data_IF_170497373172
#
_entry.id   IF_170497373172
#
_cell.length_a   1.000
_cell.length_b   1.000
_cell.length_c   1.000
_cell.angle_alpha   90.00
_cell.angle_beta   90.00
_cell.angle_gamma   90.00
#
_symmetry.space_group_name_H-M   'P 1'
#
loop_
_entity.id
_entity.type
_entity.pdbx_description
1 polymer ?
#
# COMPACT_ATOMS: atom_id res chain seq x y z
N UNK A 1 -44.94 -20.34 -24.31
CA UNK A 1 -43.77 -20.21 -23.44
C UNK A 1 -44.03 -20.51 -21.56
N UNK A 2 -43.82 -20.83 -21.26
CA UNK A 2 -43.83 -21.07 -19.53
C UNK A 2 -43.55 -19.88 -19.09
N UNK A 3 -44.23 -19.30 -18.36
CA UNK A 3 -44.52 -18.08 -17.47
C UNK A 3 -43.36 -18.34 -16.36
N UNK A 4 -43.15 -19.43 -15.95
CA UNK A 4 -42.13 -19.62 -15.12
C UNK A 4 -40.92 -19.67 -15.39
N UNK A 5 -40.63 -20.13 -16.75
CA UNK A 5 -39.44 -20.57 -17.09
C UNK A 5 -38.72 -18.98 -17.46
N UNK A 6 -39.95 -18.14 -17.84
CA UNK A 6 -39.24 -16.97 -18.35
C UNK A 6 -38.99 -16.23 -17.29
N UNK A 7 -39.44 -15.98 -15.66
CA UNK A 7 -39.05 -15.68 -14.91
C UNK A 7 -38.01 -16.35 -14.32
N UNK A 8 -37.34 -17.52 -14.44
CA UNK A 8 -36.70 -17.94 -13.78
C UNK A 8 -34.95 -17.82 -14.57
N UNK A 9 -35.37 -17.78 -16.00
CA UNK A 9 -34.19 -17.10 -16.73
C UNK A 9 -34.16 -15.73 -16.67
N UNK A 10 -35.03 -14.76 -16.40
CA UNK A 10 -34.69 -13.42 -15.74
C UNK A 10 -34.01 -13.07 -14.89
N UNK A 11 -33.98 -14.10 -13.93
CA UNK A 11 -33.48 -14.16 -12.67
C UNK A 11 -31.89 -14.39 -12.52
N UNK A 12 -31.82 -15.19 -13.49
CA UNK A 12 -30.27 -16.15 -13.86
C UNK A 12 -29.30 -14.65 -13.63
N UNK A 13 -29.38 -13.74 -13.73
CA UNK A 13 -28.21 -12.03 -13.86
C UNK A 13 -29.10 -11.30 -13.60
N UNK A 14 -28.84 -10.52 -12.60
CA UNK A 14 -29.29 -9.22 -12.40
C UNK A 14 -28.23 -7.95 -11.91
N UNK A 15 -28.40 -6.92 -12.32
CA UNK A 15 -27.30 -6.04 -10.94
C UNK A 15 -28.10 -5.30 -10.00
N UNK A 16 -27.64 -4.66 -9.18
CA UNK A 16 -27.94 -4.43 -8.02
C UNK A 16 -27.03 -3.49 -6.95
N UNK A 17 -27.55 -2.47 -6.24
CA UNK A 17 -27.07 -1.99 -5.65
C UNK A 17 -26.53 -2.79 -3.98
N UNK A 18 -25.74 -2.60 -3.08
CA UNK A 18 -25.49 -2.74 -1.98
C UNK A 18 -25.77 -1.92 -0.78
N UNK A 19 -26.95 -2.84 -0.44
CA UNK A 19 -27.08 -1.16 0.99
C UNK A 19 -27.05 -2.22 2.29
N UNK A 20 -26.06 -3.29 2.59
CA UNK A 20 -25.67 -3.95 3.88
C UNK A 20 -24.33 -4.27 3.59
N UNK A 21 -23.86 -4.72 4.38
CA UNK A 21 -22.21 -5.50 4.68
C UNK A 21 -22.19 -5.87 5.89
N UNK A 22 -21.57 -7.28 6.00
CA UNK A 22 -21.44 -8.04 7.52
C UNK A 22 -19.89 -8.04 7.29
N UNK A 23 -19.25 -7.83 7.93
CA UNK A 23 -17.72 -7.93 7.82
C UNK A 23 -17.29 -9.12 8.33
N UNK A 24 -17.96 -9.74 9.29
CA UNK A 24 -17.91 -10.52 10.00
C UNK A 24 -17.83 -11.94 9.40
N UNK A 25 -19.24 -12.10 8.51
CA UNK A 25 -19.12 -13.19 7.54
C UNK A 25 -18.98 -13.37 6.28
N UNK A 26 -18.37 -12.29 5.85
CA UNK A 26 -18.32 -11.88 4.72
C UNK A 26 -19.35 -12.08 3.68
N UNK A 27 -20.17 -11.57 4.41
CA UNK A 27 -22.03 -11.46 3.29
C UNK A 27 -21.63 -10.16 3.00
N UNK A 28 -23.28 -9.75 2.15
CA UNK A 28 -23.87 -8.13 1.60
C UNK A 28 -24.77 -8.50 1.36
N UNK A 29 -25.70 -7.68 1.41
CA UNK A 29 -27.02 -7.17 1.19
C UNK A 29 -27.37 -6.53 0.28
N UNK A 30 -28.39 -6.79 -1.08
CA UNK A 30 -28.44 -6.34 -2.09
C UNK A 30 -29.42 -5.93 -2.80
N UNK A 31 -29.70 -4.34 -2.88
CA UNK A 31 -30.74 -3.94 -3.66
C UNK A 31 -31.25 -4.58 -5.11
N UNK A 32 -31.60 -5.24 -5.62
CA UNK A 32 -32.18 -5.42 -7.25
C UNK A 32 -33.55 -5.02 -8.03
N UNK A 33 -33.62 -3.88 -7.79
CA UNK A 33 -35.01 -3.43 -8.63
C UNK A 33 -35.84 -3.37 -6.89
N UNK A 34 -37.25 -4.47 -7.11
CA UNK A 34 -38.07 -4.33 -5.96
C UNK A 34 -37.48 -5.39 -5.09
N UNK A 35 -36.74 -6.46 -5.44
CA UNK A 35 -36.05 -7.66 -4.61
C UNK A 35 -34.83 -7.15 -3.79
N UNK A 36 -35.24 -7.44 -2.55
CA UNK A 36 -34.17 -7.36 -1.50
C UNK A 36 -33.77 -8.75 -1.29
N UNK A 37 -32.06 -9.48 -1.59
CA UNK A 37 -31.72 -10.38 -1.44
C UNK A 37 -31.45 -10.68 0.34
N UNK A 38 -31.31 -11.79 0.93
CA UNK A 38 -30.58 -12.19 2.12
C UNK A 38 -29.22 -11.74 2.19
N UNK A 39 -28.61 -12.73 2.50
CA UNK A 39 -27.17 -12.05 3.26
C UNK A 39 -26.24 -13.40 1.92
N UNK A 40 -25.93 -12.43 1.13
CA UNK A 40 -25.00 -13.11 0.11
C UNK A 40 -22.98 -13.28 -0.03
N UNK A 41 -22.55 -13.99 -0.41
CA UNK A 41 -21.31 -14.37 -0.39
C UNK A 41 -20.97 -13.47 -1.73
N UNK A 42 -19.83 -12.24 -1.51
CA UNK A 42 -19.12 -11.72 -2.61
C UNK A 42 -17.99 -12.42 -3.38
N UNK A 43 -17.27 -11.83 -4.22
CA UNK A 43 -16.59 -12.62 -5.25
C UNK A 43 -15.32 -12.10 -4.42
N UNK A 44 -14.59 -13.00 -4.60
CA UNK A 44 -12.95 -12.99 -4.38
C UNK A 44 -11.57 -13.12 -4.93
N UNK A 45 -10.56 -12.65 -5.34
CA UNK A 45 -9.96 -13.18 -6.56
C UNK A 45 -9.52 -14.52 -6.51
N UNK A 46 -9.08 -14.61 -4.66
CA UNK A 46 -8.27 -16.02 -4.19
C UNK A 46 -9.04 -16.18 -3.07
N UNK A 47 -9.47 -17.14 -2.15
CA UNK A 47 -10.48 -17.41 -1.19
C UNK A 47 -9.67 -18.66 -0.25
N UNK A 48 -8.28 -19.40 -1.17
CA UNK A 48 -7.43 -20.92 -0.92
C UNK A 48 -6.69 -20.37 0.72
N UNK A 49 -5.39 -21.10 0.20
CA UNK A 49 -4.27 -20.87 1.32
C UNK A 49 -3.68 -19.30 0.65
N UNK A 50 -4.04 -18.67 -0.41
CA UNK A 50 -3.83 -17.31 -1.15
C UNK A 50 -5.10 -16.38 -0.50
N UNK A 51 -5.43 -15.53 -0.08
CA UNK A 51 -6.69 -14.58 0.30
C UNK A 51 -5.98 -13.56 -0.03
N UNK A 52 -7.24 -12.63 -0.51
CA UNK A 52 -7.54 -11.29 -0.73
C UNK A 52 -8.53 -10.28 0.59
N UNK A 53 -8.63 -9.76 0.83
CA UNK A 53 -9.57 -8.83 1.60
C UNK A 53 -9.68 -7.79 1.05
N UNK A 54 -10.71 -7.55 0.32
CA UNK A 54 -10.97 -5.96 0.41
C UNK A 54 -12.89 -6.13 0.17
N UNK A 55 -13.10 -5.54 1.26
CA UNK A 55 -14.60 -5.66 1.15
C UNK A 55 -15.76 -5.05 -0.06
N UNK A 56 -16.47 -5.00 -0.09
CA UNK A 56 -17.38 -4.21 -0.87
C UNK A 56 -17.51 -3.14 0.46
N UNK A 57 -18.66 -1.90 -0.61
CA UNK A 57 -19.03 -1.00 0.24
C UNK A 57 -20.78 -0.80 -0.25
N UNK A 58 -21.58 0.22 0.78
CA UNK A 58 -22.81 0.00 0.83
C UNK A 58 -22.69 1.25 -0.32
N UNK A 59 -23.77 0.92 -1.40
CA UNK A 59 -23.59 2.17 -2.71
C UNK A 59 -23.08 1.41 -3.48
N UNK A 60 -22.18 0.15 -3.45
CA UNK A 60 -21.57 -0.39 -4.66
C UNK A 60 -22.61 -1.12 -5.76
N UNK A 61 -22.55 -0.80 -7.35
CA UNK A 61 -23.39 -1.47 -7.91
C UNK A 61 -22.54 -2.92 -8.00
N UNK A 62 -23.34 -3.74 -8.29
CA UNK A 62 -22.84 -4.97 -8.15
C UNK A 62 -23.75 -6.02 -9.67
N UNK A 63 -22.87 -7.10 -9.91
CA UNK A 63 -23.73 -8.09 -10.38
C UNK A 63 -24.04 -9.35 -9.94
N UNK A 64 -25.04 -9.85 -9.88
CA UNK A 64 -25.79 -10.99 -8.50
C UNK A 64 -25.97 -12.04 -9.86
N UNK A 65 -25.57 -13.47 -9.45
CA UNK A 65 -25.94 -14.57 -10.54
C UNK A 65 -26.95 -15.32 -8.91
N UNK A 66 -28.04 -15.96 -9.82
CA UNK A 66 -28.81 -16.61 -9.13
C UNK A 66 -28.74 -18.41 -9.81
N UNK A 67 -28.47 -19.08 -9.39
CA UNK A 67 -27.96 -20.71 -9.75
C UNK A 67 -29.90 -20.63 -9.98
N UNK A 68 -30.14 -21.57 -11.18
CA UNK A 68 -31.43 -22.07 -11.84
C UNK A 68 -32.45 -20.65 -11.69
N UNK A 69 -32.08 -19.47 -11.69
CA UNK A 69 -32.91 -18.04 -11.88
C UNK A 69 -33.61 -18.28 -9.99
N UNK A 70 -32.86 -18.99 -8.88
CA UNK A 70 -33.50 -18.77 -7.95
C UNK A 70 -32.88 -17.72 -6.71
N UNK A 71 -33.63 -16.46 -6.52
CA UNK A 71 -32.08 -15.48 -6.14
C UNK A 71 -32.14 -16.08 -4.58
N UNK A 72 -32.68 -17.13 -3.44
CA UNK A 72 -32.08 -17.54 -2.81
C UNK A 72 -30.67 -17.96 -2.59
N UNK A 73 -30.50 -18.14 -4.06
CA UNK A 73 -28.76 -18.98 -4.39
C UNK A 73 -28.20 -18.28 -4.97
N UNK A 74 -28.74 -16.71 -4.51
CA UNK A 74 -27.79 -15.54 -5.27
C UNK A 74 -26.42 -15.61 -4.82
N UNK A 75 -25.35 -15.16 -5.18
CA UNK A 75 -24.04 -14.41 -5.03
C UNK A 75 -23.59 -13.41 -6.50
N UNK A 76 -22.36 -12.75 -5.55
CA UNK A 76 -22.11 -11.69 -5.97
C UNK A 76 -21.26 -12.23 -7.06
N UNK A 77 -21.36 -11.92 -8.21
CA UNK A 77 -19.79 -11.69 -9.12
C UNK A 77 -19.08 -11.26 -10.01
N UNK A 78 -19.26 -9.56 -9.47
CA UNK A 78 -18.77 -8.69 -9.84
C UNK A 78 -18.86 -7.62 -9.35
N UNK A 79 -18.17 -6.22 -9.64
CA UNK A 79 -17.99 -5.33 -9.27
C UNK A 79 -18.69 -4.31 -10.54
N UNK A 80 -19.33 -3.41 -10.83
CA UNK A 80 -19.49 -2.12 -11.70
C UNK A 80 -19.30 -0.96 -11.55
N UNK A 81 -18.53 -0.35 -12.01
CA UNK A 81 -18.55 1.20 -11.77
C UNK A 81 -19.59 2.14 -11.95
N UNK A 82 -20.25 2.88 -11.16
CA UNK A 82 -21.73 3.64 -12.01
C UNK A 82 -20.89 5.22 -11.26
N UNK A 83 -22.20 6.30 -11.41
CA UNK A 83 -21.81 7.56 -11.32
C UNK A 83 -21.66 7.89 -9.99
N UNK A 84 -21.60 7.38 -9.03
CA UNK A 84 -21.53 7.07 -7.61
C UNK A 84 -20.25 6.82 -7.41
N UNK A 85 -19.48 5.85 -8.09
CA UNK A 85 -18.21 4.86 -7.20
C UNK A 85 -17.87 5.23 -9.12
N UNK A 86 -17.34 6.13 -9.69
CA UNK A 86 -16.73 6.15 -10.58
C UNK A 86 -15.10 5.45 -10.54
N UNK A 87 -14.56 5.31 -11.88
CA UNK A 87 -13.21 4.46 -12.35
C UNK A 87 -11.79 5.28 -11.47
N UNK A 88 -11.36 4.99 -10.32
CA UNK A 88 -10.30 5.46 -9.60
C UNK A 88 -9.21 6.07 -11.01
N UNK A 89 -9.36 5.28 -11.83
CA UNK A 89 -8.04 5.77 -12.94
C UNK A 89 -8.46 6.59 -14.72
N UNK A 90 -7.63 6.87 -15.39
CA UNK A 90 -8.85 7.54 -16.75
C UNK A 90 -7.44 6.38 -18.05
N UNK A 91 -6.52 5.94 -17.44
CA UNK A 91 -5.44 5.45 -18.43
C UNK A 91 -6.00 4.08 -18.65
N UNK A 92 -5.11 3.71 -19.77
CA UNK A 92 -5.32 1.94 -20.51
C UNK A 92 -3.79 1.53 -20.00
N UNK A 93 -2.81 2.53 -19.49
CA UNK A 93 -1.75 1.72 -18.87
C UNK A 93 -0.74 1.92 -17.56
N UNK A 94 -2.16 1.84 -16.65
CA UNK A 94 -2.11 2.29 -15.00
C UNK A 94 -3.05 0.90 -14.38
N UNK A 95 -2.38 1.13 -12.98
CA UNK A 95 -2.89 -0.22 -12.50
C UNK A 95 -3.24 1.29 -11.16
N UNK A 96 -4.31 1.19 -10.71
CA UNK A 96 -4.84 2.35 -9.35
C UNK A 96 -5.65 1.59 -8.48
N UNK A 97 -5.25 1.52 -7.02
CA UNK A 97 -6.02 1.53 -6.14
C UNK A 97 -5.99 2.63 -4.99
N UNK A 98 -7.09 2.75 -5.02
CA UNK A 98 -7.41 3.56 -4.23
C UNK A 98 -8.15 3.34 -2.50
N UNK A 99 -8.04 4.17 -1.61
CA UNK A 99 -8.75 3.73 -0.33
C UNK A 99 -9.57 5.09 0.30
N UNK A 100 -10.83 4.46 0.83
CA UNK A 100 -11.51 5.56 1.58
C UNK A 100 -10.85 6.98 2.19
N UNK A 101 -9.58 7.05 3.51
CA UNK A 101 -9.25 7.77 3.37
C UNK A 101 -7.82 8.23 2.28
N UNK A 102 -7.98 8.40 0.90
CA UNK A 102 -7.55 9.16 0.02
C UNK A 102 -5.92 8.31 -0.02
N UNK A 103 -5.69 7.25 0.60
CA UNK A 103 -4.40 6.63 -0.12
C UNK A 103 -4.57 5.87 -1.53
N UNK A 104 -3.50 6.05 -2.22
CA UNK A 104 -3.58 5.77 -3.40
C UNK A 104 -2.13 4.78 -3.71
N UNK A 105 -2.35 3.67 -4.05
CA UNK A 105 -0.91 2.84 -5.02
C UNK A 105 -1.58 2.90 -6.40
N UNK A 106 -0.39 3.10 -6.80
CA UNK A 106 -0.14 3.68 -8.37
C UNK A 106 0.94 2.71 -9.35
N UNK A 107 0.93 1.81 -10.21
CA UNK A 107 1.52 2.11 -11.18
C UNK A 107 1.50 2.22 -12.76
N UNK A 108 2.01 3.22 -13.12
CA UNK A 108 1.76 3.90 -14.36
C UNK A 108 3.09 3.07 -15.68
N UNK A 109 2.70 2.37 -16.30
CA UNK A 109 3.18 1.89 -17.07
C UNK A 109 4.11 2.33 -18.04
N UNK A 110 3.28 4.00 -18.69
CA UNK A 110 4.37 4.87 -19.67
C UNK A 110 5.48 5.10 -18.49
N UNK A 111 4.52 5.92 -17.68
CA UNK A 111 6.25 6.39 -16.83
C UNK A 111 6.89 5.26 -16.32
N UNK A 112 6.53 4.12 -15.91
CA UNK A 112 7.10 2.90 -16.06
C UNK A 112 7.57 3.32 -14.00
N UNK A 113 6.68 4.13 -13.42
CA UNK A 113 5.91 4.98 -11.87
C UNK A 113 5.70 3.74 -11.43
N UNK A 114 6.20 3.71 -9.67
CA UNK A 114 5.38 2.99 -8.61
C UNK A 114 5.45 3.85 -7.91
N UNK A 115 3.93 3.95 -7.14
CA UNK A 115 3.68 5.74 -6.46
C UNK A 115 2.77 4.63 -5.18
N UNK A 116 2.62 5.28 -3.85
CA UNK A 116 2.17 5.09 -2.61
C UNK A 116 2.61 6.74 -2.20
N UNK A 117 0.84 7.13 -2.31
CA UNK A 117 0.87 8.56 -1.73
C UNK A 117 -0.56 8.03 -0.60
N UNK A 118 -0.51 9.56 0.25
CA UNK A 118 -1.55 9.48 1.18
C UNK A 118 -1.69 8.80 2.29
N UNK A 119 -0.82 8.02 2.42
CA UNK A 119 -0.79 7.10 3.51
C UNK A 119 -0.24 7.84 5.07
N UNK A 120 -0.58 7.81 5.54
CA UNK A 120 0.03 8.28 7.31
C UNK A 120 1.11 7.44 7.53
N UNK A 121 1.44 6.01 7.24
CA UNK A 121 2.66 5.42 7.67
C UNK A 121 2.53 4.17 6.79
N UNK A 122 4.41 3.67 6.44
CA UNK A 122 3.86 2.45 6.18
C UNK A 122 5.66 1.53 6.63
N UNK A 123 4.69 0.22 7.13
CA UNK A 123 5.97 -0.46 6.97
C UNK A 123 6.22 -1.40 6.55
N UNK A 124 7.77 -1.57 6.64
CA UNK A 124 8.19 -3.29 5.58
C UNK A 124 8.94 -3.42 6.73
N UNK A 125 8.38 -5.01 6.77
CA UNK A 125 8.88 -5.83 7.94
C UNK A 125 9.58 -7.39 6.97
N UNK A 126 10.94 -7.42 7.22
CA UNK A 126 11.35 -8.41 6.59
C UNK A 126 12.32 -9.04 7.52
N UNK A 127 12.50 -10.83 7.87
CA UNK A 127 12.86 -11.40 8.98
C UNK A 127 14.63 -11.71 8.17
N UNK A 128 14.80 -11.15 7.17
CA UNK A 128 16.09 -11.39 6.80
C UNK A 128 16.92 -10.17 6.29
N UNK A 129 16.09 -9.45 4.49
CA UNK A 129 16.57 -8.38 4.48
C UNK A 129 15.34 -7.33 3.78
N UNK A 130 15.74 -6.20 3.48
CA UNK A 130 15.52 -5.60 2.34
C UNK A 130 16.54 -4.95 1.34
N UNK A 131 16.34 -5.25 0.14
CA UNK A 131 17.39 -4.67 -0.81
C UNK A 131 16.84 -3.47 -1.70
N UNK A 132 17.62 -2.05 -1.61
CA UNK A 132 16.75 -1.21 -2.59
C UNK A 132 18.40 -1.25 -4.27
N UNK A 133 17.81 -2.39 -5.32
CA UNK A 133 18.65 -2.17 -6.05
C UNK A 133 18.29 -1.12 -6.72
N UNK A 134 19.30 0.07 -6.99
CA UNK A 134 18.84 1.68 -7.56
C UNK A 134 19.84 2.17 -7.37
N UNK A 135 20.41 3.38 -8.43
CA UNK A 135 21.60 4.54 -8.60
C UNK A 135 20.96 5.02 -6.97
N UNK A 136 20.01 5.71 -6.35
CA UNK A 136 19.90 6.94 -5.59
C UNK A 136 18.40 6.21 -4.28
N UNK A 137 19.25 6.13 -3.46
CA UNK A 137 17.96 6.46 -2.37
C UNK A 137 17.88 7.69 -1.74
N UNK A 138 16.39 8.35 -1.73
CA UNK A 138 16.50 9.65 -0.87
C UNK A 138 15.26 9.13 0.00
N UNK A 139 15.81 9.74 0.99
CA UNK A 139 15.04 10.12 2.27
C UNK A 139 14.98 11.85 2.92
N UNK A 140 13.99 12.46 2.06
CA UNK A 140 13.49 13.63 2.05
C UNK A 140 13.69 14.34 3.54
N UNK A 141 13.57 13.77 4.92
CA UNK A 141 13.09 14.18 6.11
C UNK A 141 14.58 13.82 6.68
N UNK A 142 14.53 12.52 7.63
CA UNK A 142 15.13 11.86 8.67
C UNK A 142 15.04 10.39 8.38
N UNK A 143 16.25 10.09 8.61
CA UNK A 143 16.94 8.55 8.35
C UNK A 143 17.47 8.22 9.73
N UNK A 144 16.72 7.79 10.52
CA UNK A 144 16.92 6.46 11.67
C UNK A 144 17.79 4.95 11.21
N UNK A 145 18.98 5.14 11.40
CA UNK A 145 19.10 3.43 11.77
C UNK A 145 20.27 3.04 12.90
N UNK A 146 19.94 1.42 13.35
CA UNK A 146 20.49 1.12 14.26
C UNK A 146 22.51 1.43 13.81
N UNK A 147 22.75 0.72 12.59
CA UNK A 147 24.26 0.72 11.82
C UNK A 147 24.12 1.50 10.30
N UNK A 148 25.51 2.25 10.25
CA UNK A 148 25.17 2.70 8.09
C UNK A 148 27.09 1.94 8.09
N UNK A 149 26.56 1.39 7.21
CA UNK A 149 28.03 0.91 6.51
C UNK A 149 28.01 1.34 4.85
N UNK A 150 29.33 2.54 5.00
CA UNK A 150 29.55 3.13 3.59
C UNK A 150 30.86 2.74 3.18
N UNK A 151 30.51 2.09 2.10
CA UNK A 151 31.96 1.13 1.50
C UNK A 151 32.29 1.73 0.30
N UNK A 152 32.14 2.88 -0.40
CA UNK A 152 32.75 3.87 -1.54
C UNK A 152 32.73 5.10 -1.07
N UNK A 153 32.46 5.68 0.13
CA UNK A 153 32.78 7.22 0.55
C UNK A 153 31.26 7.56 0.20
N UNK A 154 31.55 9.01 0.67
CA UNK A 154 30.21 9.73 0.41
C UNK A 154 30.55 11.43 0.88
N UNK A 155 30.10 12.04 1.34
CA UNK A 155 29.53 13.42 1.73
C UNK A 155 28.42 13.39 3.17
N UNK A 156 28.93 14.17 3.67
CA UNK A 156 28.37 14.91 4.98
C UNK A 156 27.88 16.66 4.95
N UNK A 157 27.31 17.31 4.87
CA UNK A 157 27.01 18.51 4.98
C UNK A 157 26.20 18.93 5.90
N UNK A 158 26.64 20.28 6.59
CA UNK A 158 25.87 20.47 7.63
C UNK A 158 26.59 20.37 9.57
N UNK A 159 26.00 20.41 10.71
CA UNK A 159 26.54 19.64 11.81
C UNK A 159 26.79 18.47 11.74
N UNK A 160 27.95 17.64 12.18
CA UNK A 160 27.99 16.50 12.63
C UNK A 160 28.18 16.48 14.24
N UNK A 161 27.32 15.43 14.85
CA UNK A 161 27.77 15.78 16.64
C UNK A 161 28.05 13.96 16.51
N UNK A 162 29.00 13.73 17.04
CA UNK A 162 29.31 12.39 17.95
C UNK A 162 29.38 12.69 19.03
N UNK A 163 28.36 11.34 19.64
CA UNK A 163 28.82 11.22 21.25
C UNK A 163 28.29 9.88 21.58
N UNK A 164 29.42 9.23 22.46
CA UNK A 164 29.27 7.79 22.73
C UNK A 164 30.30 6.95 22.01
N UNK A 165 30.74 6.15 22.48
CA UNK A 165 31.89 5.24 21.43
C UNK A 165 32.92 5.85 20.91
N UNK A 166 33.82 5.85 19.77
CA UNK A 166 35.22 6.44 19.26
C UNK A 166 34.42 6.87 17.77
N UNK A 167 34.99 7.79 17.35
CA UNK A 167 34.96 8.32 15.93
C UNK A 167 36.83 7.97 15.41
N UNK A 168 37.29 6.96 14.82
CA UNK A 168 38.13 6.78 14.18
C UNK A 168 38.42 6.05 12.55
N UNK A 169 39.62 7.16 12.30
CA UNK A 169 40.37 7.44 11.03
C UNK A 169 41.13 7.04 10.96
N UNK A 170 41.23 6.32 9.73
CA UNK A 170 42.72 5.38 9.37
C UNK A 170 43.47 4.98 10.47
N UNK A 171 42.50 4.25 11.70
CA UNK A 171 43.14 3.78 13.16
C UNK A 171 43.41 4.51 13.99
N UNK A 172 43.44 6.21 13.94
CA UNK A 172 43.59 6.99 14.85
C UNK A 172 42.09 7.47 15.28
N UNK A 173 41.93 7.65 16.74
CA UNK A 173 41.47 7.58 17.35
C UNK A 173 40.65 9.49 17.50
N UNK A 174 40.20 10.11 16.28
CA UNK A 174 39.97 11.66 16.04
C UNK A 174 39.36 12.17 17.43
N UNK A 175 38.80 11.99 18.24
CA UNK A 175 37.99 12.85 18.97
C UNK A 175 39.05 12.79 20.50
N UNK A 176 40.21 11.76 20.26
CA UNK A 176 41.10 11.71 21.87
C UNK A 176 42.39 11.37 21.17
N UNK A 177 43.17 12.04 20.66
CA UNK A 177 44.30 11.61 20.62
C UNK A 177 45.58 12.77 20.97
N UNK A 178 46.55 12.04 20.87
CA UNK A 178 47.86 12.76 21.15
C UNK A 178 48.71 13.47 20.08
N UNK A 179 49.52 14.49 20.20
CA UNK A 179 50.99 14.23 19.47
C UNK A 179 52.23 14.54 20.19
N UNK A 180 53.17 13.71 20.01
CA UNK A 180 54.45 13.32 20.65
C UNK A 180 55.56 14.80 19.80
N UNK A 181 56.53 14.78 20.92
CA UNK A 181 57.23 16.17 20.11
C UNK A 181 57.10 17.42 20.10
N UNK A 182 56.09 17.91 20.36
CA UNK A 182 55.81 19.20 20.89
C UNK A 182 56.21 20.01 22.10
N UNK A 183 56.98 21.21 22.44
CA UNK A 183 56.81 21.58 23.45
C UNK A 183 55.71 22.66 24.06
N UNK A 184 55.68 22.40 25.68
CA UNK A 184 54.67 22.98 26.12
C UNK A 184 54.77 24.59 25.66
N UNK A 185 53.54 24.99 25.17
CA UNK A 185 53.31 26.51 25.20
C UNK A 185 51.75 27.41 25.40
N UNK A 186 51.82 28.71 25.46
CA UNK A 186 50.76 29.28 26.26
C UNK A 186 50.18 29.40 24.25
N UNK A 187 50.46 29.49 23.51
CA UNK A 187 49.89 29.07 22.47
C UNK A 187 49.14 28.48 21.91
N UNK A 188 47.89 28.89 21.22
CA UNK A 188 47.26 27.48 20.17
C UNK A 188 47.14 27.87 18.86
N UNK A 189 46.95 26.60 18.43
CA UNK A 189 47.19 26.60 16.91
C UNK A 189 46.16 27.28 16.23
N UNK A 190 46.14 27.70 15.07
CA UNK A 190 45.27 28.50 14.37
C UNK A 190 44.13 27.24 13.72
N UNK A 191 42.65 27.55 13.69
CA UNK A 191 42.05 26.36 12.89
C UNK A 191 42.83 26.26 11.36
N UNK A 192 42.19 25.06 10.61
CA UNK A 192 42.45 24.98 9.46
C UNK A 192 41.27 25.49 8.70
N UNK A 193 41.44 26.28 7.90
CA UNK A 193 40.82 27.19 6.79
C UNK A 193 39.61 26.37 5.39
#
# INVERSE_FOLDING_TARGET
MNTELMRLTGNIIRTGVIFAVDAGTGCVRVQSGELQTDWLRWNVTRAGAFRIWNPPAPGEQVVIACIGGNPETAMIIGSLYSDSNPPPGSSLQEIVITAPDGAVIRYDAKAGALSATGMKTALLEASVSVTLDTPVVECTQHLKATTVEITQGGKMTGNIRHSGGSFTSNGVQVDNHSHGGVEPGDSRTQGTE
#
